data_IF_977673171350
#
_entry.id   IF_977673171350
#
_cell.length_a   1.000
_cell.length_b   1.000
_cell.length_c   1.000
_cell.angle_alpha   90.00
_cell.angle_beta   90.00
_cell.angle_gamma   90.00
#
_symmetry.space_group_name_H-M   'P 1'
#
loop_
_entity.id
_entity.type
_entity.pdbx_description
1 polymer ?
#
# COMPACT_ATOMS: atom_id res chain seq x y z
N UNK A 1 -20.40 -5.14 -14.98
CA UNK A 1 -21.45 -4.01 -15.09
C UNK A 1 -22.55 -3.76 -13.78
N UNK A 2 -21.64 -3.04 -12.90
CA UNK A 2 -22.72 -2.58 -12.01
C UNK A 2 -22.83 -1.03 -12.01
N UNK A 3 -23.90 -0.49 -12.34
CA UNK A 3 -24.23 0.75 -12.30
C UNK A 3 -24.53 1.57 -10.78
N UNK A 4 -23.92 2.47 -10.52
CA UNK A 4 -24.35 2.48 -8.96
C UNK A 4 -24.96 4.30 -9.23
N UNK A 5 -26.01 3.90 -8.80
CA UNK A 5 -26.86 5.56 -8.47
C UNK A 5 -26.80 5.96 -7.38
N UNK A 6 -26.42 7.00 -6.92
CA UNK A 6 -26.55 8.15 -5.54
C UNK A 6 -27.68 9.07 -6.04
N UNK A 7 -28.76 8.99 -5.20
CA UNK A 7 -29.31 10.35 -4.75
C UNK A 7 -29.20 10.84 -3.83
N UNK A 8 -28.68 12.26 -3.76
CA UNK A 8 -28.55 13.32 -2.31
C UNK A 8 -30.09 13.70 -2.14
N UNK A 9 -30.57 14.20 -1.68
CA UNK A 9 -31.84 14.36 -0.90
C UNK A 9 -31.67 15.71 0.07
N UNK A 10 -31.29 17.14 -0.63
CA UNK A 10 -31.12 18.39 0.39
C UNK A 10 -32.39 18.63 0.58
N UNK A 11 -32.98 19.37 1.62
CA UNK A 11 -34.40 19.82 1.91
C UNK A 11 -33.82 21.22 2.03
N UNK A 12 -34.63 22.13 1.34
CA UNK A 12 -34.85 23.49 1.04
C UNK A 12 -35.00 23.71 -0.50
N UNK A 13 -36.15 23.89 -1.29
CA UNK A 13 -35.84 23.99 -2.64
C UNK A 13 -35.87 22.56 -3.13
N UNK A 14 -36.95 22.21 -3.70
CA UNK A 14 -36.70 20.82 -5.35
C UNK A 14 -35.79 21.21 -6.07
N UNK A 15 -34.70 20.88 -6.08
CA UNK A 15 -33.84 20.66 -7.63
C UNK A 15 -32.86 18.75 -7.21
N UNK A 16 -33.39 18.11 -7.94
CA UNK A 16 -32.92 16.53 -7.94
C UNK A 16 -31.77 16.62 -8.90
N UNK A 17 -30.33 16.90 -8.77
CA UNK A 17 -29.35 16.36 -9.80
C UNK A 17 -29.54 15.24 -9.74
N UNK A 18 -29.68 14.14 -10.61
CA UNK A 18 -28.94 12.78 -10.66
C UNK A 18 -27.52 13.17 -11.86
N UNK A 19 -26.39 13.03 -10.60
CA UNK A 19 -25.42 12.73 -11.31
C UNK A 19 -25.05 11.37 -11.66
N UNK A 20 -24.64 10.65 -12.66
CA UNK A 20 -24.27 9.49 -12.61
C UNK A 20 -22.85 9.65 -13.06
N UNK A 21 -21.96 9.17 -12.49
CA UNK A 21 -20.21 9.24 -12.52
C UNK A 21 -19.89 7.82 -12.56
N UNK A 22 -19.54 7.52 -13.71
CA UNK A 22 -18.26 5.88 -13.83
C UNK A 22 -16.98 6.05 -13.59
N UNK A 23 -16.60 6.01 -12.94
CA UNK A 23 -15.46 5.58 -12.63
C UNK A 23 -14.30 4.63 -12.79
N UNK A 24 -13.56 4.58 -14.21
CA UNK A 24 -12.99 3.34 -14.77
C UNK A 24 -11.30 3.29 -14.49
N UNK A 25 -10.98 3.06 -13.19
CA UNK A 25 -9.43 3.15 -13.30
C UNK A 25 -8.59 2.04 -14.08
N UNK A 26 -8.54 2.36 -15.42
CA UNK A 26 -7.10 1.58 -15.93
C UNK A 26 -6.63 2.55 -16.54
N UNK A 27 -4.95 2.52 -16.46
CA UNK A 27 -4.07 3.24 -17.12
C UNK A 27 -4.09 3.54 -18.23
N UNK A 28 -4.85 4.52 -18.70
CA UNK A 28 -5.73 4.73 -20.23
C UNK A 28 -6.97 4.51 -20.75
N UNK A 29 -8.09 5.10 -19.77
CA UNK A 29 -9.50 5.18 -19.91
C UNK A 29 -9.65 6.61 -20.40
N UNK A 30 -10.88 6.50 -21.78
CA UNK A 30 -11.41 7.27 -22.05
C UNK A 30 -12.93 7.53 -21.06
N UNK A 31 -13.02 8.90 -20.62
CA UNK A 31 -13.74 9.29 -19.85
C UNK A 31 -15.11 9.91 -20.48
N UNK A 32 -16.00 9.40 -20.68
CA UNK A 32 -17.65 10.10 -21.20
C UNK A 32 -18.17 10.19 -19.92
N UNK A 33 -18.52 11.60 -19.55
CA UNK A 33 -19.90 11.41 -18.86
C UNK A 33 -21.05 12.43 -19.11
N UNK A 34 -22.28 11.77 -19.44
CA UNK A 34 -23.08 12.66 -19.26
C UNK A 34 -23.98 12.94 -18.12
N UNK A 35 -24.76 14.29 -18.22
CA UNK A 35 -25.23 14.68 -16.62
C UNK A 35 -26.13 15.55 -17.25
N UNK A 36 -27.51 15.37 -16.29
CA UNK A 36 -28.44 16.03 -16.79
C UNK A 36 -29.47 16.36 -15.77
N UNK A 37 -30.52 17.21 -16.09
CA UNK A 37 -31.52 17.57 -14.79
C UNK A 37 -32.81 17.98 -15.69
N UNK A 38 -33.68 18.44 -14.44
CA UNK A 38 -34.90 19.53 -15.09
C UNK A 38 -35.45 20.28 -13.87
N UNK A 39 -35.64 21.40 -14.11
CA UNK A 39 -35.97 22.65 -13.45
C UNK A 39 -37.63 22.64 -13.50
N UNK A 40 -38.57 22.56 -12.18
CA UNK A 40 -39.32 23.14 -12.53
C UNK A 40 -39.98 23.97 -12.16
N UNK A 41 -40.50 25.31 -12.90
CA UNK A 41 -40.73 26.62 -12.38
C UNK A 41 -42.00 26.66 -11.94
N UNK A 42 -42.08 27.58 -11.00
CA UNK A 42 -43.72 28.04 -10.37
C UNK A 42 -44.82 28.14 -11.45
N UNK A 43 -44.19 28.65 -12.39
CA UNK A 43 -45.18 28.86 -13.68
C UNK A 43 -45.77 27.37 -14.49
N UNK A 44 -45.02 26.12 -13.76
CA UNK A 44 -45.69 25.26 -14.60
C UNK A 44 -44.86 24.78 -15.41
N UNK A 45 -43.64 25.19 -15.90
CA UNK A 45 -43.10 25.26 -17.29
C UNK A 45 -41.94 24.39 -16.84
N UNK A 46 -41.36 23.38 -17.25
CA UNK A 46 -39.98 22.03 -17.23
C UNK A 46 -38.86 22.85 -18.27
N UNK A 47 -38.11 22.90 -18.16
CA UNK A 47 -37.06 23.02 -18.65
C UNK A 47 -35.92 21.65 -18.71
N UNK A 48 -35.59 21.18 -19.60
CA UNK A 48 -34.59 19.49 -19.46
C UNK A 48 -33.34 20.48 -19.57
N UNK A 49 -32.21 19.98 -19.00
CA UNK A 49 -31.12 20.50 -19.72
C UNK A 49 -30.01 19.16 -19.54
N UNK A 50 -29.16 18.93 -20.29
CA UNK A 50 -28.32 18.50 -20.27
C UNK A 50 -26.93 18.52 -21.25
N UNK A 51 -25.89 18.16 -20.38
CA UNK A 51 -24.39 18.50 -20.86
C UNK A 51 -23.72 17.20 -20.83
N UNK A 52 -22.86 16.72 -21.78
CA UNK A 52 -22.10 16.16 -22.03
C UNK A 52 -20.81 16.64 -21.91
N UNK A 53 -19.69 15.60 -21.63
CA UNK A 53 -18.45 16.09 -21.72
C UNK A 53 -17.32 14.89 -21.71
N UNK A 54 -16.57 14.61 -22.32
CA UNK A 54 -15.10 13.80 -23.10
C UNK A 54 -14.21 14.24 -22.79
N UNK A 55 -13.31 13.60 -21.86
CA UNK A 55 -11.78 13.83 -21.68
C UNK A 55 -11.08 13.02 -22.35
N UNK A 56 -9.87 13.88 -22.98
CA UNK A 56 -9.02 12.99 -24.01
C UNK A 56 -7.71 13.01 -23.49
N UNK A 57 -6.94 12.04 -22.75
CA UNK A 57 -5.79 11.97 -21.94
C UNK A 57 -4.62 12.77 -23.14
N UNK A 58 -4.34 13.99 -23.57
CA UNK A 58 -2.79 14.09 -24.59
C UNK A 58 -1.56 13.75 -24.23
N UNK A 59 -1.25 13.55 -23.19
CA UNK A 59 -0.18 12.59 -22.02
C UNK A 59 0.69 11.79 -23.01
N UNK A 60 0.43 11.03 -24.10
CA UNK A 60 1.53 10.32 -25.03
C UNK A 60 1.84 10.64 -26.62
N UNK A 61 2.37 12.01 -26.76
CA UNK A 61 2.79 11.90 -28.19
C UNK A 61 3.70 12.80 -27.58
N UNK A 62 5.42 12.27 -27.62
CA UNK A 62 6.61 12.18 -27.37
C UNK A 62 7.06 12.21 -26.07
N UNK A 63 7.96 10.84 -26.49
CA UNK A 63 8.92 10.94 -25.33
C UNK A 63 10.52 10.64 -26.07
N UNK A 64 10.99 11.29 -26.66
CA UNK A 64 12.39 11.40 -27.08
C UNK A 64 12.98 10.03 -26.45
N UNK A 65 13.93 9.40 -27.40
CA UNK A 65 15.19 8.31 -27.02
C UNK A 65 16.30 9.03 -26.82
N UNK A 66 16.71 8.14 -25.46
CA UNK A 66 17.61 8.85 -24.68
C UNK A 66 18.89 8.10 -25.24
N UNK A 67 19.84 8.63 -25.98
CA UNK A 67 21.08 7.93 -26.05
C UNK A 67 21.73 7.32 -25.83
N UNK A 68 22.29 6.08 -26.44
CA UNK A 68 22.87 4.85 -26.15
C UNK A 68 24.33 5.13 -25.98
N UNK A 69 25.07 5.24 -24.52
CA UNK A 69 26.08 6.02 -24.34
C UNK A 69 27.23 4.55 -24.78
N UNK A 70 28.50 5.02 -25.42
CA UNK A 70 29.42 4.97 -26.18
C UNK A 70 30.54 3.49 -24.81
N UNK A 71 31.46 2.21 -25.20
CA UNK A 71 31.64 1.59 -24.62
C UNK A 71 32.85 2.08 -23.82
N UNK A 72 33.55 2.34 -22.32
CA UNK A 72 34.55 2.20 -21.77
C UNK A 72 35.56 1.25 -21.86
N UNK A 73 36.54 1.39 -22.50
CA UNK A 73 37.66 0.67 -23.19
C UNK A 73 38.02 -0.05 -21.82
N UNK A 74 38.05 -1.88 -22.22
CA UNK A 74 38.08 -2.69 -21.70
C UNK A 74 39.45 -2.82 -20.84
N UNK A 75 39.57 -3.00 -20.35
CA UNK A 75 41.06 -3.33 -18.82
C UNK A 75 41.28 -4.77 -19.59
N UNK A 76 43.40 -4.81 -19.87
CA UNK A 76 43.71 -6.27 -20.59
C UNK A 76 43.47 -7.38 -19.73
N UNK A 77 43.47 -8.30 -20.36
CA UNK A 77 43.23 -9.70 -19.84
C UNK A 77 44.52 -10.27 -18.63
N UNK A 78 43.85 -9.66 -17.68
CA UNK A 78 44.49 -10.30 -16.40
C UNK A 78 44.52 -12.00 -16.17
N UNK A 79 45.61 -12.69 -15.93
CA UNK A 79 45.59 -13.88 -15.85
C UNK A 79 44.50 -14.68 -14.89
N UNK A 80 43.60 -15.08 -15.55
CA UNK A 80 42.47 -16.34 -14.64
C UNK A 80 43.12 -16.25 -12.85
N UNK A 81 43.09 -15.40 -12.41
CA UNK A 81 43.54 -16.32 -10.46
C UNK A 81 42.38 -16.96 -10.54
N UNK A 82 42.59 -18.00 -9.78
CA UNK A 82 41.75 -18.96 -9.27
C UNK A 82 41.53 -18.47 -8.01
N UNK A 83 39.67 -18.05 -8.56
CA UNK A 83 39.04 -17.80 -7.36
C UNK A 83 38.89 -18.21 -6.30
N UNK A 84 38.54 -18.46 -5.05
CA UNK A 84 38.24 -19.04 -4.12
C UNK A 84 36.62 -18.61 -3.93
N UNK A 85 35.99 -20.06 -4.65
CA UNK A 85 34.51 -19.83 -4.48
C UNK A 85 34.20 -20.59 -3.13
N UNK A 86 34.03 -19.59 -2.14
CA UNK A 86 33.68 -19.89 -0.70
C UNK A 86 32.23 -20.32 -0.27
N UNK A 87 31.53 -19.02 -0.99
CA UNK A 87 29.86 -18.77 -1.03
C UNK A 87 29.25 -19.55 -2.10
N UNK A 88 28.50 -20.86 -1.65
CA UNK A 88 27.68 -21.63 -2.35
C UNK A 88 26.43 -21.08 -2.49
N UNK A 89 25.69 -21.44 -3.28
CA UNK A 89 24.30 -21.18 -3.94
C UNK A 89 23.38 -21.38 -2.17
N UNK A 90 23.46 -22.44 -2.25
CA UNK A 90 22.69 -23.10 -0.68
C UNK A 90 22.98 -22.02 0.12
N UNK A 91 24.30 -21.55 0.21
CA UNK A 91 24.90 -20.82 1.30
C UNK A 91 23.93 -19.54 1.29
N UNK A 92 24.31 -18.87 0.10
CA UNK A 92 23.62 -17.60 -0.16
C UNK A 92 21.93 -17.53 0.21
N UNK A 93 21.56 -18.73 -0.44
CA UNK A 93 19.68 -18.89 0.15
C UNK A 93 19.25 -19.27 1.71
N UNK A 94 20.79 -19.53 2.60
CA UNK A 94 20.40 -19.56 3.79
C UNK A 94 20.96 -18.35 4.48
N UNK A 95 21.47 -17.35 3.90
CA UNK A 95 22.03 -16.32 4.74
C UNK A 95 20.58 -14.99 4.09
N UNK A 96 19.80 -15.40 3.13
CA UNK A 96 19.22 -14.37 2.86
C UNK A 96 17.83 -14.85 3.73
N UNK A 97 17.35 -16.29 3.75
CA UNK A 97 16.69 -17.35 4.83
C UNK A 97 16.55 -16.05 6.22
N UNK A 98 18.23 -16.08 6.57
CA UNK A 98 18.34 -15.73 8.07
C UNK A 98 17.49 -13.87 7.99
N UNK A 99 18.16 -13.51 7.08
CA UNK A 99 17.62 -11.88 6.62
C UNK A 99 16.43 -11.96 7.17
N UNK A 100 15.49 -12.44 6.10
CA UNK A 100 14.32 -12.26 5.77
C UNK A 100 13.50 -12.64 7.22
N UNK A 101 13.94 -13.54 7.86
CA UNK A 101 13.57 -13.64 8.86
C UNK A 101 13.75 -13.16 10.19
N UNK A 102 15.05 -12.31 10.59
CA UNK A 102 15.30 -11.04 11.24
C UNK A 102 14.38 -9.93 10.89
N UNK A 103 14.37 -9.73 9.85
CA UNK A 103 13.09 -8.76 8.98
C UNK A 103 11.35 -8.54 9.98
N UNK A 104 11.29 -10.13 9.87
CA UNK A 104 10.16 -10.30 10.39
C UNK A 104 8.86 -10.68 9.63
N UNK A 105 9.57 -11.01 8.36
CA UNK A 105 8.69 -11.33 6.97
C UNK A 105 7.40 -12.02 7.36
N UNK A 106 7.48 -13.60 8.35
CA UNK A 106 6.39 -14.27 8.39
C UNK A 106 5.88 -13.44 9.64
N UNK A 107 5.76 -12.60 10.29
CA UNK A 107 4.73 -12.07 11.25
C UNK A 107 4.40 -10.66 10.77
N UNK A 108 4.89 -10.34 9.67
CA UNK A 108 4.33 -9.37 8.66
C UNK A 108 2.87 -9.84 7.69
N UNK A 109 3.57 -10.98 7.23
CA UNK A 109 2.76 -11.82 6.23
C UNK A 109 1.64 -12.37 7.51
N UNK A 110 1.59 -13.04 8.41
CA UNK A 110 0.27 -13.37 9.25
C UNK A 110 -0.13 -12.05 9.73
N UNK A 111 -0.07 -10.70 9.73
CA UNK A 111 -0.61 -9.32 9.98
C UNK A 111 -1.54 -8.84 9.37
N UNK A 112 -0.91 -9.01 8.00
CA UNK A 112 -1.51 -8.64 6.77
C UNK A 112 -2.84 -9.51 6.18
N UNK A 113 -2.68 -10.76 6.52
CA UNK A 113 -3.97 -12.00 6.53
C UNK A 113 -4.77 -11.51 7.48
N UNK A 114 -4.09 -11.31 8.77
CA UNK A 114 -5.42 -11.13 9.88
C UNK A 114 -6.29 -10.02 9.71
N UNK A 115 -4.82 -8.68 9.01
CA UNK A 115 -6.51 -7.49 8.68
C UNK A 115 -7.14 -8.09 7.25
N UNK A 116 -6.94 -8.34 6.26
CA UNK A 116 -7.58 -8.99 5.38
C UNK A 116 -8.81 -9.51 5.81
N UNK A 117 -8.83 -10.42 6.87
CA UNK A 117 -10.19 -10.93 7.69
C UNK A 117 -11.03 -10.18 7.83
N UNK A 118 -10.46 -9.44 8.89
CA UNK A 118 -11.11 -8.64 9.51
C UNK A 118 -12.02 -7.69 8.90
N UNK A 119 -10.84 -6.92 8.08
CA UNK A 119 -11.86 -5.66 6.71
C UNK A 119 -12.98 -6.99 6.08
N UNK A 120 -12.80 -8.17 6.06
CA UNK A 120 -14.29 -8.69 4.77
C UNK A 120 -14.80 -9.18 6.27
N UNK A 121 -15.09 -9.54 7.54
CA UNK A 121 -15.68 -9.58 9.15
C UNK A 121 -16.57 -8.50 9.23
N UNK A 122 -15.44 -7.80 8.62
CA UNK A 122 -16.28 -6.08 9.46
C UNK A 122 -17.70 -5.57 8.36
N UNK A 123 -17.32 -6.31 7.07
CA UNK A 123 -18.40 -5.95 5.58
C UNK A 123 -19.82 -6.73 6.43
N UNK A 124 -19.20 -7.64 6.44
CA UNK A 124 -20.88 -8.56 6.86
C UNK A 124 -21.55 -7.75 8.58
N UNK A 125 -21.06 -6.85 8.98
CA UNK A 125 -21.88 -6.32 10.03
C UNK A 125 -22.35 -5.06 9.43
N UNK A 126 -23.81 -4.62 9.58
CA UNK A 126 -24.41 -3.84 9.88
C UNK A 126 -23.57 -2.60 10.75
N UNK A 127 -23.41 -1.03 9.66
CA UNK A 127 -23.69 0.09 10.64
C UNK A 127 -24.89 0.31 11.67
N UNK A 128 -24.42 0.12 12.88
CA UNK A 128 -25.76 0.48 13.53
C UNK A 128 -26.02 2.16 13.90
N UNK A 129 -27.00 2.79 13.79
CA UNK A 129 -26.98 3.97 14.42
C UNK A 129 -28.26 4.39 15.04
N UNK A 130 -27.84 4.52 16.05
CA UNK A 130 -28.85 4.93 16.96
C UNK A 130 -28.65 6.88 17.12
N UNK A 131 -30.27 7.74 17.13
CA UNK A 131 -30.56 8.67 17.25
C UNK A 131 -31.59 9.10 18.46
N UNK A 132 -31.58 9.98 19.76
CA UNK A 132 -32.65 9.54 20.42
C UNK A 132 -32.82 11.29 20.27
N UNK A 133 -34.30 11.26 20.11
CA UNK A 133 -34.81 13.16 19.49
C UNK A 133 -35.88 13.15 20.72
N UNK A 134 -35.53 14.52 21.58
CA UNK A 134 -36.37 14.94 22.83
C UNK A 134 -37.01 16.55 22.25
N UNK A 135 -38.37 16.36 21.64
CA UNK A 135 -38.88 17.62 21.03
C UNK A 135 -40.18 18.00 22.14
N UNK A 136 -39.92 18.94 22.48
CA UNK A 136 -40.79 20.06 23.19
C UNK A 136 -41.95 20.93 22.56
N UNK A 137 -43.21 20.78 22.41
CA UNK A 137 -44.17 21.48 21.72
C UNK A 137 -45.09 22.35 22.87
N UNK A 138 -44.44 23.40 22.80
CA UNK A 138 -45.26 24.37 23.55
C UNK A 138 -46.70 25.15 22.35
N UNK A 139 -47.69 24.48 22.03
CA UNK A 139 -48.40 25.25 21.14
C UNK A 139 -49.64 25.92 22.17
N UNK A 140 -50.02 27.17 21.66
CA UNK A 140 -50.78 27.63 21.87
C UNK A 140 -52.03 27.28 21.27
N UNK A 141 -53.33 26.87 21.10
CA UNK A 141 -54.06 26.32 20.45
C UNK A 141 -55.54 27.58 20.83
N UNK A 142 -55.65 28.58 19.87
CA UNK A 142 -57.46 29.07 19.96
C UNK A 142 -58.32 28.42 19.66
N UNK A 143 -58.61 28.62 20.59
CA UNK A 143 -60.03 27.14 20.34
C UNK A 143 -61.38 28.23 21.02
N UNK A 144 -61.87 28.92 20.08
CA UNK A 144 -62.87 30.42 20.57
C UNK A 144 -64.12 29.68 20.36
N UNK A 145 -64.85 30.18 21.71
CA UNK A 145 -66.14 29.63 21.89
C UNK A 145 -67.44 30.46 21.84
N UNK A 146 -68.10 30.68 21.54
CA UNK A 146 -69.32 31.43 21.31
C UNK A 146 -69.35 32.43 22.54
N UNK A 147 -69.33 32.22 23.49
CA UNK A 147 -68.78 33.28 24.54
C UNK A 147 -67.77 33.71 25.37
N UNK A 148 -66.55 33.08 24.64
CA UNK A 148 -65.30 33.51 24.99
C UNK A 148 -64.59 33.90 23.32
N UNK A 149 -64.28 34.80 22.85
CA UNK A 149 -63.85 34.63 21.55
C UNK A 149 -62.17 34.73 21.68
N UNK A 150 -61.69 35.14 23.08
CA UNK A 150 -60.01 34.85 23.64
C UNK A 150 -59.76 33.61 23.97
N UNK A 151 -60.58 32.57 24.11
CA UNK A 151 -60.04 31.25 24.65
C UNK A 151 -58.73 30.92 24.06
N UNK A 152 -57.51 31.00 24.66
CA UNK A 152 -56.57 30.24 24.17
C UNK A 152 -56.24 28.66 24.84
N UNK A 153 -55.84 27.66 24.73
CA UNK A 153 -55.71 26.73 25.39
C UNK A 153 -54.48 26.10 24.81
N UNK A 154 -53.46 26.21 25.95
CA UNK A 154 -52.05 25.65 25.81
C UNK A 154 -51.90 24.21 26.19
N UNK A 155 -51.63 23.62 24.79
CA UNK A 155 -51.42 22.30 24.76
C UNK A 155 -49.91 22.18 24.90
N UNK A 156 -49.04 21.89 26.30
CA UNK A 156 -48.32 21.20 26.44
C UNK A 156 -47.63 19.59 25.64
N UNK A 157 -46.71 19.71 24.97
CA UNK A 157 -46.40 17.86 24.63
C UNK A 157 -45.25 17.78 24.73
N UNK A 158 -44.43 16.29 25.17
CA UNK A 158 -43.29 15.55 25.23
C UNK A 158 -43.44 14.58 24.60
N UNK A 159 -42.31 14.93 23.15
CA UNK A 159 -42.27 13.78 22.26
C UNK A 159 -40.76 13.26 22.46
N UNK A 160 -40.91 11.69 23.04
CA UNK A 160 -39.48 11.10 22.66
C UNK A 160 -39.55 10.36 21.52
N UNK A 161 -38.62 10.81 20.55
CA UNK A 161 -38.43 9.63 19.24
C UNK A 161 -36.95 8.84 19.31
N UNK A 162 -37.11 7.74 19.31
CA UNK A 162 -36.05 6.91 19.49
C UNK A 162 -35.78 6.00 18.02
N UNK A 163 -34.97 6.66 17.09
CA UNK A 163 -34.62 5.83 16.03
C UNK A 163 -33.54 4.74 15.93
N UNK A 164 -33.97 3.98 15.30
CA UNK A 164 -32.40 2.83 15.27
C UNK A 164 -32.60 2.57 13.65
N UNK A 165 -31.42 2.72 12.92
CA UNK A 165 -30.60 2.79 11.80
C UNK A 165 -30.03 1.60 11.82
N UNK A 166 -29.67 0.54 11.61
CA UNK A 166 -29.19 -0.54 10.68
C UNK A 166 -28.71 -0.51 9.08
N UNK A 167 -27.57 -0.17 8.66
CA UNK A 167 -26.94 0.08 7.39
C UNK A 167 -26.22 -1.38 6.98
N UNK A 168 -26.63 -2.47 6.21
CA UNK A 168 -25.35 -3.22 5.70
C UNK A 168 -24.86 -2.49 4.23
N UNK A 169 -24.03 -2.77 4.14
CA UNK A 169 -22.85 -2.12 2.99
C UNK A 169 -22.36 -3.67 2.49
N UNK A 170 -23.41 -4.35 1.49
CA UNK A 170 -23.19 -5.75 1.03
C UNK A 170 -22.59 -5.54 -0.14
N UNK A 171 -22.28 -4.49 -1.00
CA UNK A 171 -20.97 -4.56 -1.51
C UNK A 171 -19.58 -4.30 -1.76
N UNK A 172 -19.38 -4.05 -0.28
CA UNK A 172 -17.90 -4.25 0.89
C UNK A 172 -17.92 -5.62 1.16
N UNK A 173 -18.84 -6.77 1.43
CA UNK A 173 -18.82 -8.40 1.80
C UNK A 173 -17.98 -8.84 0.14
N UNK A 174 -17.74 -8.13 -0.72
CA UNK A 174 -17.73 -8.55 -2.19
C UNK A 174 -16.34 -7.88 -2.87
N UNK A 175 -16.38 -6.55 -1.87
CA UNK A 175 -14.98 -6.28 -2.63
C UNK A 175 -14.80 -5.19 -1.57
N UNK A 176 -13.62 -5.18 -0.37
CA UNK A 176 -13.67 -4.07 0.14
C UNK A 176 -12.67 -3.02 -0.19
N UNK A 177 -12.45 -1.52 0.09
CA UNK A 177 -11.67 -0.89 -0.45
C UNK A 177 -10.11 -1.24 0.49
N UNK A 178 -10.40 -1.17 1.85
CA UNK A 178 -8.98 -1.88 2.66
C UNK A 178 -8.38 -2.94 1.90
N UNK A 179 -8.85 -4.05 0.88
CA UNK A 179 -8.21 -4.60 0.30
C UNK A 179 -7.18 -4.41 -1.20
N UNK A 180 -8.06 -3.43 -1.42
CA UNK A 180 -6.69 -2.59 -2.13
C UNK A 180 -5.26 -2.22 -1.83
N UNK A 181 -5.30 -1.49 -0.51
CA UNK A 181 -4.81 -0.86 0.60
C UNK A 181 -3.87 -1.72 0.85
N UNK A 182 -4.50 -3.08 1.43
CA UNK A 182 -3.72 -4.42 1.61
C UNK A 182 -2.74 -4.79 0.79
N UNK A 183 -3.14 -4.56 -0.59
CA UNK A 183 -2.47 -5.33 -1.42
C UNK A 183 -1.26 -4.10 -1.93
N UNK A 184 -1.94 -2.93 -1.66
CA UNK A 184 -0.67 -1.87 -1.97
C UNK A 184 0.65 -2.18 -0.64
N UNK A 185 0.11 -2.42 0.36
CA UNK A 185 1.18 -2.53 1.63
C UNK A 185 1.74 -3.83 1.36
N UNK A 186 0.83 -5.03 0.67
CA UNK A 186 1.90 -6.08 -0.12
C UNK A 186 2.75 -5.70 -0.94
N UNK A 187 2.51 -5.32 -1.66
CA UNK A 187 3.26 -4.76 -3.24
C UNK A 187 4.82 -4.04 -2.77
N UNK A 188 4.77 -3.45 -1.71
CA UNK A 188 5.73 -2.10 -0.73
C UNK A 188 7.08 -3.13 0.12
N UNK A 189 6.13 -4.15 0.47
CA UNK A 189 6.85 -4.57 1.28
C UNK A 189 7.88 -5.89 0.38
N UNK A 190 6.96 -6.18 -0.59
CA UNK A 190 8.03 -7.13 -1.13
C UNK A 190 8.66 -6.22 -2.17
N UNK A 191 8.91 -5.28 -2.35
CA UNK A 191 9.51 -4.28 -2.77
C UNK A 191 11.05 -4.18 -1.33
N UNK A 192 10.65 -3.74 -0.73
CA UNK A 192 11.63 -3.67 0.19
C UNK A 192 12.46 -5.13 0.60
N UNK A 193 11.46 -5.93 0.95
CA UNK A 193 11.96 -7.79 0.95
C UNK A 193 13.33 -7.89 -0.15
N UNK A 194 13.24 -7.42 -1.80
CA UNK A 194 13.73 -7.39 -3.10
C UNK A 194 14.99 -6.52 -2.57
N UNK A 195 14.76 -5.42 -1.96
CA UNK A 195 15.98 -4.63 -1.76
C UNK A 195 17.24 -5.11 -0.36
N UNK A 196 16.53 -5.84 0.54
CA UNK A 196 17.18 -6.09 1.41
C UNK A 196 17.41 -7.91 0.82
N UNK A 197 17.16 -8.54 0.00
CA UNK A 197 17.96 -9.70 -0.37
C UNK A 197 19.35 -9.17 -1.47
N UNK A 198 18.92 -8.23 -2.35
CA UNK A 198 20.21 -7.29 -3.10
C UNK A 198 21.43 -7.04 -1.90
N UNK A 199 20.63 -6.03 -1.23
CA UNK A 199 21.98 -5.78 -0.11
C UNK A 199 22.34 -6.87 0.14
N UNK A 200 22.28 -8.02 1.00
CA UNK A 200 22.90 -8.72 1.69
C UNK A 200 23.32 -9.76 0.74
N UNK A 201 23.00 -9.98 -0.47
CA UNK A 201 23.44 -10.88 -1.27
C UNK A 201 25.06 -9.75 -2.29
N UNK A 202 25.09 -8.50 -2.10
CA UNK A 202 25.69 -7.32 -2.05
C UNK A 202 27.05 -8.14 -1.19
N UNK A 203 26.50 -7.27 0.19
CA UNK A 203 27.61 -8.09 1.37
C UNK A 203 28.12 -9.13 1.10
N UNK A 204 27.13 -10.49 1.13
CA UNK A 204 27.75 -11.19 0.81
C UNK A 204 29.28 -11.56 0.00
N UNK A 205 29.14 -10.96 -1.28
CA UNK A 205 29.83 -11.04 -2.22
C UNK A 205 30.87 -9.64 -1.60
N UNK A 206 30.76 -9.10 -1.12
CA UNK A 206 31.81 -8.35 -0.69
C UNK A 206 32.38 -8.75 0.34
N UNK A 207 32.32 -9.46 1.06
CA UNK A 207 32.99 -10.38 2.30
C UNK A 207 33.92 -11.36 1.27
N UNK A 208 33.05 -12.35 0.68
CA UNK A 208 33.94 -13.47 -0.21
C UNK A 208 35.26 -12.73 -0.98
N UNK A 209 35.20 -11.13 -1.71
CA UNK A 209 35.49 -10.74 -2.29
C UNK A 209 37.09 -10.32 -1.37
N UNK A 210 36.80 -9.88 -0.34
CA UNK A 210 37.83 -9.34 0.88
C UNK A 210 38.32 -9.88 1.52
N UNK A 211 37.92 -11.58 1.82
CA UNK A 211 38.33 -12.66 2.42
C UNK A 211 39.60 -13.25 0.98
N UNK A 212 39.11 -13.28 -0.34
CA UNK A 212 39.92 -13.14 -1.02
C UNK A 212 41.08 -12.78 -0.91
N UNK A 213 41.03 -11.07 -1.26
CA UNK A 213 42.57 -10.66 -1.44
C UNK A 213 43.23 -10.68 0.50
N UNK A 214 42.29 -10.77 1.50
CA UNK A 214 43.14 -11.07 2.63
C UNK A 214 43.97 -12.44 2.79
N UNK A 215 43.59 -12.96 1.80
CA UNK A 215 44.62 -14.56 1.74
C UNK A 215 45.47 -14.77 1.07
N UNK A 216 45.17 -13.38 -0.60
CA UNK A 216 46.48 -13.59 -1.76
C UNK A 216 47.78 -13.14 -1.41
N UNK A 217 48.96 -13.69 -1.51
CA UNK A 217 50.57 -13.59 -1.15
C UNK A 217 50.93 -12.67 -2.21
N UNK A 218 50.06 -12.68 -3.23
CA UNK A 218 50.78 -12.07 -4.47
C UNK A 218 50.63 -10.12 -4.33
N UNK A 219 49.45 -10.19 -3.17
CA UNK A 219 49.39 -8.60 -2.71
C UNK A 219 50.34 -8.21 -1.84
N UNK A 220 50.36 -6.66 -2.25
CA UNK A 220 51.37 -6.17 -0.99
C UNK A 220 50.90 -6.44 0.26
N UNK A 221 51.88 -6.23 1.72
CA UNK A 221 51.18 -6.37 2.84
C UNK A 221 49.99 -5.90 3.46
N UNK A 222 49.87 -4.16 2.76
CA UNK A 222 49.00 -3.15 3.33
C UNK A 222 47.94 -3.21 2.90
N UNK A 223 47.83 -4.09 1.36
CA UNK A 223 46.04 -4.88 0.67
C UNK A 223 45.96 -5.39 1.54
N UNK A 224 46.74 -6.35 2.06
CA UNK A 224 46.12 -7.32 2.47
C UNK A 224 45.53 -6.96 3.96
N UNK A 225 46.38 -6.15 4.72
CA UNK A 225 45.40 -5.31 5.70
C UNK A 225 44.10 -4.76 5.93
N UNK A 226 44.13 -4.23 4.22
CA UNK A 226 43.28 -3.12 4.12
C UNK A 226 41.81 -4.34 3.62
N UNK A 227 42.29 -5.46 2.74
CA UNK A 227 41.42 -6.68 3.04
C UNK A 227 40.74 -7.07 3.80
N UNK A 228 41.15 -7.19 5.20
CA UNK A 228 41.30 -7.63 6.40
C UNK A 228 40.25 -6.67 7.14
N UNK A 229 40.77 -5.89 7.02
CA UNK A 229 39.57 -4.97 7.35
C UNK A 229 38.24 -4.90 6.62
N UNK A 230 38.15 -4.69 5.20
CA UNK A 230 36.79 -5.05 4.57
C UNK A 230 35.76 -6.17 4.86
N UNK A 231 36.82 -7.67 5.43
CA UNK A 231 36.03 -8.52 5.70
C UNK A 231 35.64 -8.29 7.07
N UNK A 232 35.69 -7.57 7.94
CA UNK A 232 35.50 -7.34 9.42
C UNK A 232 34.17 -6.46 9.20
N UNK A 233 34.05 -5.20 8.11
CA UNK A 233 33.24 -4.85 7.55
C UNK A 233 31.98 -5.62 7.19
N UNK A 234 32.16 -6.49 6.27
CA UNK A 234 31.30 -6.94 5.81
C UNK A 234 30.64 -7.85 6.61
N UNK A 235 31.44 -8.81 7.40
CA UNK A 235 31.10 -9.57 8.81
C UNK A 235 29.78 -8.73 9.74
N UNK A 236 30.57 -7.34 10.34
CA UNK A 236 29.47 -6.94 10.90
C UNK A 236 28.04 -6.35 9.91
N UNK A 237 28.84 -5.96 8.52
CA UNK A 237 27.25 -5.54 8.06
C UNK A 237 26.00 -6.86 7.76
N UNK A 238 26.71 -8.18 7.37
CA UNK A 238 26.09 -9.32 7.18
C UNK A 238 25.21 -9.81 8.88
N UNK A 239 25.76 -9.44 9.77
CA UNK A 239 24.99 -9.80 11.26
C UNK A 239 23.97 -8.49 11.44
N UNK A 240 24.39 -7.50 11.22
CA UNK A 240 23.10 -6.22 11.04
C UNK A 240 21.77 -6.85 10.33
N UNK A 241 22.28 -7.57 8.84
CA UNK A 241 21.28 -8.06 8.15
C UNK A 241 20.68 -8.73 8.74
N UNK A 242 21.34 -10.01 9.33
CA UNK A 242 20.71 -11.15 9.62
C UNK A 242 20.39 -11.71 10.91
N UNK A 243 21.10 -10.51 11.70
CA UNK A 243 20.34 -10.75 13.29
C UNK A 243 21.50 -11.50 14.39
N UNK A 244 22.50 -11.37 14.06
CA UNK A 244 23.70 -12.34 14.15
C UNK A 244 23.62 -13.66 13.80
N UNK A 245 23.31 -14.17 12.86
CA UNK A 245 23.12 -15.54 12.25
C UNK A 245 24.24 -15.45 11.41
N UNK A 246 25.28 -14.75 10.97
CA UNK A 246 26.16 -14.97 9.90
C UNK A 246 27.70 -15.23 11.21
N UNK A 247 27.89 -14.13 12.26
CA UNK A 247 29.37 -14.38 13.16
C UNK A 247 29.53 -15.75 13.24
N UNK A 248 28.70 -16.96 14.12
CA UNK A 248 29.00 -17.84 14.79
C UNK A 248 29.35 -18.68 13.34
N UNK A 249 29.12 -18.86 11.82
CA UNK A 249 29.46 -19.20 10.95
C UNK A 249 30.53 -19.11 9.88
N UNK A 250 30.71 -17.75 10.30
CA UNK A 250 32.61 -16.81 9.49
C UNK A 250 33.31 -18.03 9.49
N UNK A 251 33.97 -17.81 11.06
CA UNK A 251 35.27 -18.62 10.87
C UNK A 251 35.27 -20.01 10.45
N UNK A 252 33.80 -20.77 9.90
CA UNK A 252 34.13 -22.02 9.58
C UNK A 252 34.52 -22.21 8.01
N UNK A 253 33.86 -21.11 7.44
CA UNK A 253 33.44 -20.55 6.28
C UNK A 253 35.28 -20.04 6.05
N UNK A 254 36.18 -19.26 6.83
CA UNK A 254 37.27 -18.87 7.06
C UNK A 254 38.08 -20.11 6.63
N UNK A 255 38.24 -20.93 7.85
CA UNK A 255 38.94 -22.08 7.72
C UNK A 255 38.71 -23.21 6.36
N UNK A 256 37.69 -23.05 6.52
CA UNK A 256 37.33 -24.12 4.87
C UNK A 256 37.98 -23.06 3.71
N UNK A 257 38.20 -22.47 3.37
CA UNK A 257 38.42 -21.39 2.04
C UNK A 257 40.50 -21.38 2.04
N UNK A 258 40.70 -20.92 3.44
CA UNK A 258 42.18 -21.74 3.83
C UNK A 258 42.64 -22.93 3.39
N UNK A 259 41.92 -24.14 3.80
CA UNK A 259 41.85 -25.31 3.62
C UNK A 259 41.67 -25.93 1.96
N UNK A 260 41.30 -25.11 1.53
CA UNK A 260 41.11 -25.64 -0.15
C UNK A 260 42.42 -24.90 -1.08
N UNK A 261 43.25 -23.87 -0.22
CA UNK A 261 44.15 -22.97 -1.01
C UNK A 261 45.32 -23.63 -0.63
N UNK A 262 45.46 -24.06 0.29
CA UNK A 262 46.52 -25.22 0.43
C UNK A 262 46.73 -26.61 -0.47
N UNK A 263 45.47 -26.41 -1.03
CA UNK A 263 45.29 -28.05 -1.49
C UNK A 263 45.74 -27.81 -3.32
N UNK A 264 45.22 -26.49 -3.61
CA UNK A 264 45.73 -26.05 -5.18
C UNK A 264 47.34 -25.59 -5.35
N UNK A 265 47.86 -25.09 -4.40
CA UNK A 265 49.53 -24.82 -4.07
C UNK A 265 50.22 -26.28 -4.16
#
# INVERSE_FOLDING_TARGET
MTTKVFARVCVFGLCACLTSRSAFASSGSLELSLSGGWVARADGRRELVAMLSLDIPTARVARPKLAEAAPAKAPEPSRPRAALVVVTPAFAQSVVRAALRAAGRSRADARFGSLASRARASAALPELRLRAARTTDESLRLAPTTTDPYRYTQAGGVSIELEARATWKLDRAVFADEEIQVEHLRRLRAQQDARLVEDVLRALFAWQRALSGATDPELPPEEQELSELRVIEAEVRLDVLTGGWFSPRAPALRKNALSRRRRSE
#
